data_IF_999532082134
#
_entry.id   IF_999532082134
#
_cell.length_a   1.000
_cell.length_b   1.000
_cell.length_c   1.000
_cell.angle_alpha   90.00
_cell.angle_beta   90.00
_cell.angle_gamma   90.00
#
_symmetry.space_group_name_H-M   'P 1'
#
loop_
_entity.id
_entity.type
_entity.pdbx_description
1 polymer ?
#
# COMPACT_ATOMS: atom_id res chain seq x y z
N UNK A 1 -0.68 -1.68 6.99
CA UNK A 1 0.35 -1.17 8.11
C UNK A 1 -0.18 -0.18 8.70
N UNK A 2 -0.52 -0.87 9.75
CA UNK A 2 -0.64 -0.22 11.10
C UNK A 2 0.20 0.84 11.74
N UNK A 3 -0.08 1.91 12.20
CA UNK A 3 0.27 2.99 13.14
C UNK A 3 -0.04 2.81 14.69
N UNK A 4 1.10 2.61 15.14
CA UNK A 4 0.79 1.93 16.90
C UNK A 4 1.35 3.42 17.89
N UNK A 5 2.19 4.19 17.23
CA UNK A 5 2.63 5.42 17.67
C UNK A 5 3.23 6.59 16.73
N UNK A 6 2.69 7.45 17.51
CA UNK A 6 3.01 9.02 16.87
C UNK A 6 2.05 9.33 15.39
N UNK A 7 2.23 10.27 14.85
CA UNK A 7 1.65 10.82 13.67
C UNK A 7 2.90 10.90 12.55
N UNK A 8 2.36 10.67 11.13
CA UNK A 8 2.87 11.09 9.88
C UNK A 8 2.39 11.80 8.59
N UNK A 9 2.56 12.50 8.14
CA UNK A 9 2.12 12.97 6.62
C UNK A 9 2.38 11.97 5.77
N UNK A 10 1.74 11.39 5.28
CA UNK A 10 2.08 9.87 4.24
C UNK A 10 1.63 10.19 2.75
N UNK A 11 2.65 10.52 1.66
CA UNK A 11 2.25 10.31 0.43
C UNK A 11 1.54 9.04 0.08
N UNK A 12 0.82 8.72 -1.18
CA UNK A 12 0.47 7.65 -1.85
C UNK A 12 0.44 7.73 -2.91
N UNK A 13 0.53 6.83 -4.11
CA UNK A 13 0.98 7.35 -5.38
C UNK A 13 1.88 7.79 -5.73
N UNK A 14 2.26 7.73 -7.53
CA UNK A 14 3.50 7.78 -7.72
C UNK A 14 3.46 9.94 -8.05
N UNK A 15 4.92 10.79 -8.62
CA UNK A 15 4.65 11.67 -8.99
C UNK A 15 3.14 12.34 -10.05
N UNK A 16 2.33 11.08 -10.67
CA UNK A 16 0.84 12.07 -11.42
C UNK A 16 -0.35 12.86 -10.54
N UNK A 17 0.20 13.72 -10.29
CA UNK A 17 -0.78 14.10 -9.70
C UNK A 17 -2.87 14.08 -9.45
N UNK A 18 -2.85 13.73 -10.46
CA UNK A 18 -4.23 13.20 -10.61
C UNK A 18 -4.62 11.85 -9.74
N UNK A 19 -3.26 10.92 -8.92
CA UNK A 19 -3.54 9.96 -8.38
C UNK A 19 -2.70 9.77 -7.33
N UNK A 20 -2.06 10.89 -7.03
CA UNK A 20 -1.31 10.78 -5.63
C UNK A 20 -2.67 11.34 -4.45
N UNK A 21 -1.96 10.79 -3.33
CA UNK A 21 -3.23 11.63 -2.39
C UNK A 21 -2.08 11.63 -1.10
N UNK A 22 -1.87 12.64 -0.41
CA UNK A 22 -1.52 12.70 1.15
C UNK A 22 -2.45 12.88 1.84
N UNK A 23 -2.23 11.64 3.43
CA UNK A 23 -2.91 11.67 3.69
C UNK A 23 -2.09 11.80 5.43
N UNK A 24 -2.57 12.07 6.59
CA UNK A 24 -1.89 11.72 7.58
C UNK A 24 -2.52 10.58 8.11
N UNK A 25 -1.61 9.94 8.63
CA UNK A 25 -1.77 8.60 10.15
C UNK A 25 -1.15 8.80 11.55
N UNK A 26 -2.09 8.50 12.41
CA UNK A 26 -1.92 8.46 13.49
C UNK A 26 -2.06 7.11 14.55
N UNK A 27 -1.95 6.99 15.69
CA UNK A 27 -1.77 5.77 16.27
C UNK A 27 -3.14 5.38 16.27
N UNK A 28 -3.40 4.06 15.82
CA UNK A 28 -4.71 3.92 15.89
C UNK A 28 -5.18 3.26 14.06
N UNK A 29 -4.62 4.16 13.19
CA UNK A 29 -5.32 4.24 12.08
C UNK A 29 -4.31 2.84 11.34
N UNK A 30 -5.06 2.29 10.19
CA UNK A 30 -4.70 1.23 9.40
C UNK A 30 -4.60 1.56 8.38
N UNK A 31 -3.95 1.21 7.47
CA UNK A 31 -3.51 1.19 5.68
C UNK A 31 -3.72 0.47 5.27
N UNK A 32 -4.11 -0.14 3.82
CA UNK A 32 -4.05 -1.27 3.03
C UNK A 32 -3.20 -0.59 2.00
N UNK A 33 -2.42 -0.63 1.87
CA UNK A 33 -1.59 -0.43 0.29
C UNK A 33 -1.41 -1.50 -0.47
N UNK A 34 -2.07 -1.45 -1.72
CA UNK A 34 -1.88 -2.30 -3.05
C UNK A 34 -0.96 -2.69 -3.27
N UNK A 35 -0.27 -3.77 -4.48
CA UNK A 35 1.33 -4.09 -5.34
C UNK A 35 1.11 -3.02 -5.88
N UNK A 36 1.99 -2.22 -6.14
CA UNK A 36 2.25 -1.25 -7.22
C UNK A 36 2.03 0.45 -6.76
N UNK A 37 1.39 0.46 -5.37
CA UNK A 37 1.21 1.52 -5.05
C UNK A 37 2.71 2.12 -4.43
N UNK A 38 3.31 3.39 -4.94
CA UNK A 38 4.27 4.11 -4.26
C UNK A 38 3.82 4.84 -3.31
N UNK A 39 4.61 4.86 -2.21
CA UNK A 39 4.18 5.48 -0.65
C UNK A 39 5.44 6.13 -0.17
N UNK A 40 5.63 7.13 0.24
CA UNK A 40 6.59 7.96 1.02
C UNK A 40 5.91 8.91 2.15
N UNK A 41 7.00 8.54 3.26
CA UNK A 41 6.82 9.52 4.38
C UNK A 41 7.52 10.88 3.90
N UNK A 42 6.22 12.04 3.96
CA UNK A 42 7.23 13.38 3.71
C UNK A 42 7.21 13.92 5.23
N UNK A 43 6.81 13.70 6.23
CA UNK A 43 7.13 14.44 7.68
C UNK A 43 6.30 13.21 8.79
N UNK A 44 7.27 13.27 9.65
CA UNK A 44 6.75 12.31 10.79
C UNK A 44 7.15 13.12 12.28
N UNK A 45 6.50 13.04 13.05
CA UNK A 45 6.51 13.79 14.65
C UNK A 45 6.30 12.79 15.62
N UNK A 46 6.33 12.76 17.26
CA UNK A 46 6.13 12.26 18.45
C UNK A 46 6.24 10.48 18.10
N UNK A 47 7.22 10.17 17.60
CA UNK A 47 8.06 9.01 17.59
C UNK A 47 6.75 7.87 16.73
N UNK A 48 6.39 8.05 15.62
CA UNK A 48 6.20 7.58 14.48
C UNK A 48 6.45 6.13 14.24
N UNK A 49 5.37 5.06 14.79
CA UNK A 49 5.83 3.42 14.60
C UNK A 49 5.09 2.75 14.23
N UNK A 50 5.10 2.23 13.42
CA UNK A 50 3.77 1.21 12.28
C UNK A 50 4.57 -0.40 11.97
N UNK A 51 3.35 -1.12 12.22
CA UNK A 51 3.85 -2.55 11.84
C UNK A 51 3.34 -2.83 10.74
N UNK A 52 4.45 -3.63 9.69
CA UNK A 52 3.96 -4.28 8.34
C UNK A 52 2.84 -5.77 8.29
N UNK A 53 2.64 -5.80 7.44
CA UNK A 53 1.61 -7.24 7.51
C UNK A 53 1.59 -7.48 6.05
N UNK A 54 2.03 -8.71 5.77
CA UNK A 54 1.42 -8.95 4.19
C UNK A 54 0.53 -10.37 4.07
N UNK A 55 0.45 -10.61 3.02
CA UNK A 55 -0.45 -12.23 3.49
C UNK A 55 -0.04 -13.12 3.66
N UNK A 56 -0.43 -14.58 4.36
CA UNK A 56 -0.18 -15.20 5.53
C UNK A 56 0.27 -16.43 4.24
N UNK A 57 -0.19 -16.36 2.59
CA UNK A 57 0.19 -17.38 1.73
C UNK A 57 1.59 -16.62 1.33
N UNK A 58 2.11 -15.73 1.91
CA UNK A 58 3.55 -15.28 1.32
C UNK A 58 4.23 -15.46 0.16
N UNK A 59 3.59 -14.46 -0.46
CA UNK A 59 4.83 -14.03 -1.66
C UNK A 59 5.78 -13.14 -1.00
N UNK A 60 6.80 -13.53 -1.30
CA UNK A 60 8.57 -12.77 -0.90
C UNK A 60 8.00 -11.04 -1.44
N UNK A 61 8.21 -10.25 -0.67
CA UNK A 61 8.10 -8.89 -1.39
C UNK A 61 9.22 -8.61 -2.43
N UNK A 62 8.89 -8.02 -3.47
CA UNK A 62 9.77 -7.97 -4.40
C UNK A 62 10.40 -6.07 -4.12
N UNK A 63 11.55 -5.85 -4.44
CA UNK A 63 12.15 -4.60 -3.83
C UNK A 63 12.38 -3.96 -5.40
N UNK A 64 11.12 -3.37 -5.96
CA UNK A 64 11.68 -2.74 -7.46
C UNK A 64 11.76 -1.16 -6.96
N UNK A 65 13.04 -0.43 -7.54
CA UNK A 65 13.44 0.22 -7.55
C UNK A 65 12.83 1.14 -8.53
N UNK A 66 12.44 1.22 -9.98
CA UNK A 66 12.14 1.85 -10.81
C UNK A 66 13.65 2.31 -11.80
N UNK A 67 14.24 1.12 -11.73
CA UNK A 67 15.59 2.25 -12.58
C UNK A 67 15.30 2.03 -13.91
N UNK A 68 14.62 1.21 -14.46
CA UNK A 68 15.17 1.02 -15.86
C UNK A 68 13.19 0.65 -16.40
N UNK A 69 12.94 0.56 -17.79
CA UNK A 69 11.98 0.32 -18.42
C UNK A 69 11.46 -1.32 -18.15
N UNK A 70 12.67 -2.32 -18.28
CA UNK A 70 12.52 -3.23 -17.98
C UNK A 70 12.02 -3.94 -16.57
N UNK A 71 12.82 -3.69 -15.75
CA UNK A 71 12.07 -3.32 -13.95
C UNK A 71 11.11 -3.40 -13.64
N UNK A 72 10.18 -2.34 -14.48
CA UNK A 72 8.68 -1.54 -14.28
C UNK A 72 8.37 -2.84 -15.39
N UNK A 73 8.68 -2.86 -16.55
CA UNK A 73 7.77 -4.13 -17.46
C UNK A 73 7.23 -5.26 -16.45
N UNK A 74 8.58 -5.53 -15.67
CA UNK A 74 8.41 -6.67 -14.60
C UNK A 74 7.55 -7.04 -13.75
N UNK A 75 7.63 -5.63 -13.12
CA UNK A 75 6.73 -5.41 -12.01
C UNK A 75 5.42 -5.26 -11.88
N UNK A 76 4.59 -4.41 -13.06
CA UNK A 76 3.49 -4.44 -13.98
C UNK A 76 3.09 -6.09 -14.01
N UNK A 77 4.21 -6.42 -15.09
CA UNK A 77 3.80 -8.07 -14.99
C UNK A 77 3.09 -9.02 -13.52
N UNK A 78 3.91 -8.58 -12.94
CA UNK A 78 4.06 -9.23 -11.25
C UNK A 78 2.51 -8.99 -10.38
N UNK A 79 2.36 -7.27 -10.74
CA UNK A 79 1.38 -6.62 -10.00
C UNK A 79 -0.10 -7.12 -10.33
N UNK A 80 -0.20 -7.74 -12.16
CA UNK A 80 -1.61 -7.78 -12.32
C UNK A 80 -1.20 -9.45 -11.78
N UNK A 81 -0.36 -9.93 -11.04
CA UNK A 81 -0.50 -11.52 -10.36
C UNK A 81 -0.61 -11.75 -8.96
N UNK A 82 -0.83 -10.75 -8.48
CA UNK A 82 -1.28 -10.35 -7.07
C UNK A 82 -2.67 -10.47 -7.41
N UNK A 83 -3.08 -11.49 -6.24
CA UNK A 83 -4.26 -12.46 -5.89
C UNK A 83 -4.91 -11.01 -4.94
N UNK A 84 -6.23 -10.85 -5.16
CA UNK A 84 -7.13 -10.28 -3.87
C UNK A 84 -7.18 -11.01 -2.44
N UNK A 85 -6.73 -10.37 -1.83
CA UNK A 85 -6.36 -10.88 -0.08
C UNK A 85 -8.51 -11.52 -0.04
N UNK A 86 -7.99 -12.99 0.26
CA UNK A 86 -8.89 -13.88 0.85
C UNK A 86 -10.23 -13.09 2.05
N UNK A 87 -9.75 -12.35 2.91
CA UNK A 87 -10.42 -11.59 4.05
C UNK A 87 -10.04 -10.31 4.22
N UNK A 88 -10.49 -9.92 4.88
CA UNK A 88 -10.18 -7.89 5.46
C UNK A 88 -8.77 -8.68 6.76
N UNK A 89 -7.72 -7.65 6.42
CA UNK A 89 -6.43 -8.35 7.62
C UNK A 89 -6.67 -7.15 8.82
N UNK A 90 -7.70 -6.12 8.39
CA UNK A 90 -8.14 -5.60 9.99
C UNK A 90 -9.55 -6.34 10.73
N UNK A 91 -10.11 -6.32 10.09
CA UNK A 91 -11.86 -6.98 10.34
C UNK A 91 -12.22 -8.11 9.90
N UNK A 92 -11.25 -8.84 9.40
CA UNK A 92 -11.54 -10.12 9.24
C UNK A 92 -12.76 -10.72 7.75
N UNK A 93 -13.54 -11.41 8.11
CA UNK A 93 -14.70 -11.43 7.35
C UNK A 93 -15.57 -10.43 6.84
N UNK A 94 -15.61 -9.20 7.96
CA UNK A 94 -16.71 -8.51 7.74
C UNK A 94 -16.57 -7.10 7.49
N UNK A 95 -15.26 -7.51 6.63
CA UNK A 95 -13.94 -6.08 6.21
C UNK A 95 -14.86 -5.46 4.61
N UNK A 96 -14.66 -4.64 3.83
CA UNK A 96 -14.68 -4.07 3.24
C UNK A 96 -13.45 -4.17 1.67
N UNK A 97 -12.72 -4.39 2.14
CA UNK A 97 -11.21 -4.32 1.30
C UNK A 97 -11.62 -5.35 0.50
N UNK A 98 -12.19 -6.74 0.11
CA UNK A 98 -12.64 -7.61 -1.43
C UNK A 98 -13.45 -6.70 -2.17
N UNK A 99 -14.27 -6.21 -1.99
CA UNK A 99 -14.96 -5.19 -2.34
C UNK A 99 -14.48 -4.09 -3.08
N UNK A 100 -13.72 -3.02 -2.07
CA UNK A 100 -13.04 -2.14 -3.05
C UNK A 100 -12.01 -2.59 -3.68
N UNK A 101 -11.32 -3.67 -3.46
CA UNK A 101 -10.33 -4.04 -4.36
C UNK A 101 -10.62 -4.78 -5.64
N UNK A 102 -12.29 -4.88 -5.90
CA UNK A 102 -12.40 -5.75 -7.19
C UNK A 102 -12.92 -4.59 -7.91
N UNK A 103 -13.65 -3.16 -7.46
CA UNK A 103 -13.72 -1.83 -7.80
C UNK A 103 -12.97 -1.04 -8.49
N UNK A 104 -11.81 -1.33 -8.25
CA UNK A 104 -10.60 -0.76 -9.61
C UNK A 104 -10.17 0.63 -8.97
N UNK A 105 -10.35 1.04 -7.52
CA UNK A 105 -10.05 2.71 -7.22
C UNK A 105 -8.76 2.69 -6.79
N UNK A 106 -7.96 1.70 -7.27
CA UNK A 106 -6.52 2.16 -7.18
C UNK A 106 -5.85 1.93 -8.97
N UNK A 107 -5.35 3.76 -8.85
CA UNK A 107 -3.90 3.48 -10.19
C UNK A 107 -3.18 3.13 -9.81
N UNK A 108 -2.23 1.75 -10.70
CA UNK A 108 -0.80 1.78 -10.45
C UNK A 108 -0.32 2.72 -11.18
N UNK A 109 0.73 2.48 -10.62
CA UNK A 109 1.89 3.45 -10.61
C UNK A 109 3.54 3.03 -10.20
N UNK A 110 3.81 2.35 -11.48
CA UNK A 110 5.58 1.68 -11.10
C UNK A 110 6.26 2.61 -11.65
#
# INVERSE_FOLDING_TARGET
>A
LGCYGGRAQVRLGGYNEQVRKDIELTAGDCILIPAGVAHKNMQQDNGFSVVGAYDADGKDYDMNYGKNAEERSKAEENIKQVKVPRIDPVVGDNGGVIHHWKNGCFHRET
#
